data_IF_036965699199
#
_entry.id   IF_036965699199
#
_cell.length_a   1.000
_cell.length_b   1.000
_cell.length_c   1.000
_cell.angle_alpha   90.00
_cell.angle_beta   90.00
_cell.angle_gamma   90.00
#
_symmetry.space_group_name_H-M   'P 1'
#
loop_
_entity.id
_entity.type
_entity.pdbx_description
1 polymer ?
#
# COMPACT_ATOMS: atom_id res chain seq x y z
N UNK A 1 -18.20 -12.30 -0.10
CA UNK A 1 -16.60 -12.68 0.06
C UNK A 1 -15.53 -11.72 1.38
N UNK A 2 -15.54 -10.43 0.63
CA UNK A 2 -14.87 -9.23 1.78
C UNK A 2 -15.89 -9.02 2.97
N UNK A 3 -17.42 -8.88 3.35
CA UNK A 3 -18.05 -8.71 4.01
C UNK A 3 -17.72 -10.12 5.53
N UNK A 4 -17.37 -11.32 4.70
CA UNK A 4 -17.33 -12.18 5.92
C UNK A 4 -15.87 -12.10 6.31
N UNK A 5 -14.80 -11.94 5.07
CA UNK A 5 -13.50 -11.55 5.49
C UNK A 5 -13.67 -10.81 6.73
N UNK A 6 -14.25 -9.66 7.35
CA UNK A 6 -14.51 -9.12 7.75
C UNK A 6 -15.28 -9.42 8.92
N UNK A 7 -16.23 -9.87 9.07
CA UNK A 7 -17.07 -10.59 10.56
C UNK A 7 -15.70 -11.70 10.93
N UNK A 8 -15.09 -12.42 10.26
CA UNK A 8 -14.32 -13.26 11.01
C UNK A 8 -13.04 -12.38 11.72
N UNK A 9 -12.53 -11.38 10.84
CA UNK A 9 -11.68 -10.61 11.61
C UNK A 9 -11.99 -10.11 12.94
N UNK A 10 -13.54 -9.52 12.54
CA UNK A 10 -14.29 -8.73 13.71
C UNK A 10 -14.32 -9.92 14.94
N UNK A 11 -14.26 -11.05 14.65
CA UNK A 11 -14.35 -12.34 15.65
C UNK A 11 -12.89 -12.91 16.13
N UNK A 12 -11.87 -12.16 15.31
CA UNK A 12 -10.65 -13.03 15.81
C UNK A 12 -9.75 -13.83 15.20
N UNK A 13 -10.83 -14.54 13.86
CA UNK A 13 -10.54 -15.87 13.41
C UNK A 13 -9.56 -15.00 11.79
N UNK A 14 -8.43 -14.78 11.87
CA UNK A 14 -7.50 -14.09 11.44
C UNK A 14 -7.24 -14.94 10.37
N UNK A 15 -7.26 -16.47 10.09
CA UNK A 15 -7.00 -17.33 9.03
C UNK A 15 -7.77 -17.05 8.26
N UNK A 16 -9.23 -17.51 8.39
CA UNK A 16 -10.65 -17.29 7.77
C UNK A 16 -10.81 -16.15 7.45
N UNK A 17 -10.53 -14.94 8.07
CA UNK A 17 -10.27 -13.65 6.98
C UNK A 17 -9.83 -14.07 6.01
N UNK A 18 -8.06 -14.07 6.21
CA UNK A 18 -7.46 -14.24 4.97
C UNK A 18 -8.00 -15.00 4.08
N UNK A 19 -8.54 -16.62 3.93
CA UNK A 19 -9.00 -17.39 3.56
C UNK A 19 -10.08 -16.62 2.40
N UNK A 20 -10.70 -15.68 3.37
CA UNK A 20 -12.10 -15.23 2.68
C UNK A 20 -11.56 -14.26 1.80
N UNK A 21 -10.47 -13.33 2.48
CA UNK A 21 -10.18 -12.18 1.29
C UNK A 21 -9.31 -12.82 0.16
N UNK A 22 -8.59 -13.36 0.23
CA UNK A 22 -7.68 -14.47 -0.83
C UNK A 22 -8.90 -14.84 -2.09
N UNK A 23 -9.78 -15.68 -1.60
CA UNK A 23 -11.16 -15.55 -2.38
C UNK A 23 -12.11 -14.91 -3.22
N UNK A 24 -11.90 -13.40 -1.81
CA UNK A 24 -12.41 -12.51 -3.28
C UNK A 24 -11.40 -11.91 -3.99
N UNK A 25 -10.23 -11.60 -3.98
CA UNK A 25 -9.24 -11.37 -4.56
C UNK A 25 -8.77 -11.94 -5.94
N UNK A 26 -9.63 -13.23 -6.08
CA UNK A 26 -9.42 -14.58 -6.97
C UNK A 26 -11.04 -14.24 -7.87
N UNK A 27 -11.86 -14.35 -7.45
CA UNK A 27 -13.28 -13.86 -8.19
C UNK A 27 -12.86 -12.56 -8.74
N UNK A 28 -12.59 -11.35 -8.00
CA UNK A 28 -12.46 -9.62 -8.67
C UNK A 28 -11.89 -9.95 -9.75
N UNK A 29 -10.54 -10.35 -9.54
CA UNK A 29 -9.56 -10.84 -10.66
C UNK A 29 -9.63 -11.08 -12.38
N UNK A 30 -10.98 -12.22 -11.96
CA UNK A 30 -11.66 -12.85 -12.99
C UNK A 30 -12.68 -12.14 -13.60
N UNK A 31 -12.47 -11.55 -13.19
CA UNK A 31 -13.99 -10.36 -13.94
C UNK A 31 -13.35 -9.97 -15.20
N UNK A 32 -13.99 -9.26 -15.96
CA UNK A 32 -13.87 -8.47 -16.96
C UNK A 32 -12.96 -7.66 -17.28
N UNK A 33 -13.21 -6.81 -16.31
CA UNK A 33 -13.75 -5.41 -16.23
C UNK A 33 -12.97 -5.57 -14.41
N UNK A 34 -11.46 -5.71 -13.93
CA UNK A 34 -11.43 -6.09 -12.37
C UNK A 34 -11.76 -4.62 -11.32
N UNK A 35 -12.21 -4.37 -10.17
CA UNK A 35 -12.15 -3.26 -9.63
C UNK A 35 -11.06 -2.97 -8.79
N UNK A 36 -10.64 -2.52 -9.23
CA UNK A 36 -9.10 -1.95 -8.39
C UNK A 36 -9.33 -1.58 -7.25
N UNK A 37 -9.95 -1.05 -7.05
CA UNK A 37 -10.25 0.14 -5.64
C UNK A 37 -10.70 -1.31 -4.39
N UNK A 38 -11.79 -2.37 -4.79
CA UNK A 38 -11.64 -3.55 -4.02
C UNK A 38 -10.55 -4.22 -4.19
N UNK A 39 -10.15 -4.69 -5.02
CA UNK A 39 -8.48 -5.32 -5.01
C UNK A 39 -7.54 -4.50 -3.95
N UNK A 40 -7.39 -3.02 -4.02
CA UNK A 40 -6.45 -2.08 -3.15
C UNK A 40 -6.94 -2.56 -1.72
N UNK A 41 -8.07 -2.19 -1.45
CA UNK A 41 -9.03 -2.66 -0.05
C UNK A 41 -8.73 -3.92 0.81
N UNK A 42 -8.56 -5.39 -0.32
CA UNK A 42 -8.82 -6.71 0.33
C UNK A 42 -7.48 -6.77 0.36
N UNK A 43 -6.08 -6.46 -0.51
CA UNK A 43 -5.34 -6.84 0.05
C UNK A 43 -4.37 -5.62 1.22
N UNK A 44 -5.33 -4.70 1.42
CA UNK A 44 -5.10 -3.82 2.75
C UNK A 44 -5.45 -4.77 4.20
N UNK A 45 -6.75 -5.16 3.77
CA UNK A 45 -6.89 -5.91 5.09
C UNK A 45 -5.92 -7.61 5.27
N UNK A 46 -5.51 -7.68 4.39
CA UNK A 46 -4.32 -8.91 4.61
C UNK A 46 -3.13 -8.37 5.02
N UNK A 47 -2.88 -7.17 4.52
CA UNK A 47 -1.34 -6.58 4.88
C UNK A 47 -1.39 -6.26 6.86
N UNK A 48 -2.90 -5.46 6.72
CA UNK A 48 -3.32 -4.96 8.52
C UNK A 48 -3.11 -6.29 9.15
N UNK A 49 -3.59 -7.42 8.80
CA UNK A 49 -3.66 -8.95 9.44
C UNK A 49 -1.85 -9.51 10.28
N UNK A 50 -0.87 -9.69 8.47
CA UNK A 50 -0.13 -9.87 9.19
C UNK A 50 1.12 -9.07 9.56
N UNK A 51 0.88 -7.64 9.23
CA UNK A 51 1.71 -7.12 9.81
C UNK A 51 1.31 -6.35 11.77
N UNK A 52 0.16 -6.66 12.06
CA UNK A 52 -0.23 -6.63 13.41
C UNK A 52 -0.23 -7.33 13.95
N UNK A 53 -0.85 -8.77 13.26
CA UNK A 53 -1.30 -10.09 14.06
C UNK A 53 -0.03 -10.79 13.97
N UNK A 54 0.17 -11.40 12.80
CA UNK A 54 1.17 -12.77 12.80
C UNK A 54 2.52 -11.64 13.20
N UNK A 55 2.72 -10.98 12.80
CA UNK A 55 4.12 -10.06 12.73
C UNK A 55 4.96 -10.62 11.26
N UNK A 56 4.34 -11.84 10.43
CA UNK A 56 4.61 -11.77 9.13
C UNK A 56 4.98 -10.60 7.97
N UNK A 57 6.07 -9.85 8.02
CA UNK A 57 6.57 -8.81 7.24
C UNK A 57 6.78 -9.25 5.93
N UNK A 58 6.80 -10.57 5.95
CA UNK A 58 7.38 -10.67 4.30
C UNK A 58 6.32 -10.94 3.50
N UNK A 59 4.76 -11.76 4.62
CA UNK A 59 3.28 -11.21 3.75
C UNK A 59 2.77 -9.99 3.53
N UNK A 60 3.37 -9.72 4.20
CA UNK A 60 2.91 -7.98 4.65
C UNK A 60 3.59 -7.62 3.39
N UNK A 61 4.64 -7.56 3.40
CA UNK A 61 5.23 -6.53 2.10
C UNK A 61 5.02 -7.24 0.87
N UNK A 62 4.26 -8.25 0.85
CA UNK A 62 4.35 -8.94 -0.49
C UNK A 62 3.35 -8.41 -0.98
N UNK A 63 1.73 -7.95 -0.10
CA UNK A 63 0.70 -8.02 -0.26
C UNK A 63 0.72 -6.05 -0.38
N UNK A 64 1.89 -5.53 0.11
CA UNK A 64 2.00 -4.10 -0.41
C UNK A 64 2.42 -3.41 -1.15
N UNK A 65 3.59 -4.61 -2.18
CA UNK A 65 3.49 -4.31 -3.32
C UNK A 65 3.03 -4.49 -4.32
N UNK A 66 1.60 -5.74 -4.10
CA UNK A 66 0.03 -5.94 -4.86
C UNK A 66 -0.39 -4.75 -4.73
N UNK A 67 -0.47 -4.64 -3.91
CA UNK A 67 -1.39 -2.84 -3.69
C UNK A 67 -0.86 -1.68 -4.20
N UNK A 68 0.45 -1.65 -4.91
CA UNK A 68 1.36 -0.66 -4.96
C UNK A 68 1.30 -1.06 -6.94
N UNK A 69 1.36 -2.20 -7.06
CA UNK A 69 1.25 -2.46 -8.58
C UNK A 69 -0.24 -1.75 -8.75
N UNK A 70 -1.43 -2.16 -8.19
CA UNK A 70 -2.60 -1.89 -8.50
C UNK A 70 -2.49 -0.31 -8.44
N UNK A 71 -2.33 0.48 -7.93
CA UNK A 71 -2.36 2.01 -7.74
C UNK A 71 -1.31 2.29 -8.71
N UNK A 72 -0.06 2.21 -9.64
CA UNK A 72 0.36 1.85 -10.48
C UNK A 72 -0.70 1.86 -11.81
N UNK A 73 -1.36 0.92 -11.94
CA UNK A 73 -2.52 0.58 -13.08
C UNK A 73 -3.79 1.38 -12.62
N UNK A 74 -4.20 2.11 -12.02
CA UNK A 74 -5.35 2.59 -11.45
C UNK A 74 -4.95 3.82 -11.95
N UNK A 75 -3.46 4.36 -11.34
CA UNK A 75 -3.21 5.96 -11.38
C UNK A 75 -1.99 6.10 -12.27
N UNK A 76 -2.26 5.85 -13.91
CA UNK A 76 -0.87 6.33 -14.14
C UNK A 76 -0.60 7.44 -14.41
N UNK A 77 1.00 7.65 -14.33
CA UNK A 77 1.51 9.15 -14.60
C UNK A 77 2.42 9.64 -15.61
N UNK A 78 1.66 8.42 -16.94
CA UNK A 78 2.19 8.91 -18.23
C UNK A 78 1.07 9.96 -18.84
N UNK A 79 1.31 10.32 -19.73
CA UNK A 79 0.29 11.87 -19.90
C UNK A 79 0.09 11.82 -20.92
N UNK A 80 -1.18 10.98 -21.87
CA UNK A 80 -1.85 10.47 -23.16
C UNK A 80 -3.30 11.31 -22.60
N UNK A 81 -2.91 12.66 -22.99
CA UNK A 81 -4.15 13.65 -22.87
C UNK A 81 -4.53 13.98 -21.20
N UNK A 82 -3.95 13.79 -20.38
CA UNK A 82 -4.63 13.74 -18.81
C UNK A 82 -4.61 15.28 -18.36
N UNK A 83 -5.61 15.26 -18.17
CA UNK A 83 -5.77 16.92 -17.26
C UNK A 83 -5.03 17.08 -16.44
N UNK A 84 -4.13 18.35 -16.04
CA UNK A 84 -2.76 18.68 -14.81
C UNK A 84 -3.55 18.33 -13.50
N UNK A 85 -4.30 18.26 -13.23
CA UNK A 85 -5.68 18.12 -11.62
C UNK A 85 -5.34 16.70 -11.17
N UNK A 86 -5.44 15.50 -12.66
CA UNK A 86 -5.33 14.26 -12.88
C UNK A 86 -4.17 13.59 -12.61
N UNK A 87 -3.03 14.37 -13.26
CA UNK A 87 -1.63 14.28 -12.91
C UNK A 87 -1.16 14.43 -11.45
N UNK A 88 -1.78 15.54 -10.99
CA UNK A 88 -1.32 16.00 -9.65
C UNK A 88 -2.28 15.07 -8.72
N UNK A 89 -3.11 14.76 -8.54
CA UNK A 89 -3.86 13.67 -7.89
C UNK A 89 -3.12 12.30 -8.26
N UNK A 90 -2.57 11.57 -9.18
CA UNK A 90 -2.24 10.46 -9.47
C UNK A 90 -0.60 10.50 -8.46
N UNK A 91 -0.19 11.82 -9.03
CA UNK A 91 0.91 11.51 -7.97
C UNK A 91 1.01 11.40 -6.34
N UNK A 92 -0.26 12.03 -6.09
CA UNK A 92 -0.47 11.78 -4.25
C UNK A 92 -0.61 10.46 -4.04
N UNK A 93 -1.58 9.41 -5.04
CA UNK A 93 -1.87 8.41 -4.86
C UNK A 93 -0.65 7.43 -4.82
N UNK A 94 0.57 7.94 -5.68
CA UNK A 94 1.86 7.12 -5.75
C UNK A 94 2.70 7.40 -4.23
N UNK A 95 2.53 8.81 -3.91
CA UNK A 95 3.42 9.34 -3.04
C UNK A 95 2.54 8.27 -1.23
N UNK A 96 1.12 8.55 -1.12
CA UNK A 96 0.66 7.25 -0.66
C UNK A 96 1.74 6.18 -0.89
N UNK A 97 1.34 5.47 -1.60
CA UNK A 97 1.62 3.97 -1.59
C UNK A 97 3.32 3.63 -1.51
N UNK A 98 3.94 4.58 -1.43
CA UNK A 98 5.45 4.42 -1.43
C UNK A 98 5.32 5.06 0.17
N UNK A 99 4.34 5.92 0.80
CA UNK A 99 4.84 6.02 2.33
C UNK A 99 4.35 4.90 3.32
N UNK A 100 3.48 4.27 2.47
CA UNK A 100 2.62 2.79 3.17
C UNK A 100 3.64 1.53 2.89
N UNK A 101 4.70 1.56 1.71
CA UNK A 101 5.37 0.55 1.81
C UNK A 101 6.72 0.80 2.92
N UNK A 102 7.57 2.28 2.69
CA UNK A 102 8.24 2.45 3.84
C UNK A 102 7.59 2.04 5.09
N UNK A 103 6.49 2.49 5.65
CA UNK A 103 6.28 2.10 7.13
C UNK A 103 6.04 0.53 7.23
N UNK A 104 5.91 -0.46 6.11
CA UNK A 104 5.63 -1.68 6.30
C UNK A 104 7.68 -2.10 6.39
N UNK A 105 8.13 -1.26 5.77
CA UNK A 105 9.81 -1.93 5.61
C UNK A 105 10.29 -1.15 7.14
N UNK A 106 9.72 -0.62 7.49
CA UNK A 106 9.99 0.36 9.01
C UNK A 106 9.66 -0.41 10.23
N UNK A 107 8.60 -1.39 9.99
CA UNK A 107 8.07 -2.12 11.38
C UNK A 107 8.58 -3.95 10.55
N UNK A 108 9.59 -3.98 9.40
CA UNK A 108 9.94 -4.87 9.34
C UNK A 108 11.53 -4.78 9.97
N UNK A 109 12.02 -3.46 10.66
CA UNK A 109 13.20 -3.11 10.64
C UNK A 109 14.25 -3.09 9.54
N UNK A 110 14.05 -2.69 8.13
CA UNK A 110 14.74 -2.93 7.10
C UNK A 110 14.76 -1.04 6.63
N UNK A 111 15.29 -0.39 7.67
CA UNK A 111 15.86 0.41 7.55
C UNK A 111 16.39 0.94 6.14
N UNK A 112 17.06 0.05 5.68
CA UNK A 112 17.98 0.28 4.07
C UNK A 112 16.78 0.63 3.11
N UNK A 113 15.36 -0.41 3.18
CA UNK A 113 14.32 -0.34 2.05
C UNK A 113 13.64 0.46 2.27
N UNK A 114 13.37 0.96 4.17
CA UNK A 114 12.77 2.19 4.31
C UNK A 114 13.36 3.32 3.84
N UNK A 115 14.32 3.72 4.20
CA UNK A 115 14.96 4.87 3.73
C UNK A 115 15.16 4.72 2.10
N UNK A 116 15.25 4.23 1.00
CA UNK A 116 15.11 3.95 -0.25
C UNK A 116 13.77 4.17 -0.65
N UNK A 117 12.87 3.58 -0.13
CA UNK A 117 11.38 3.49 -0.74
C UNK A 117 10.87 5.57 -0.48
N UNK A 118 11.34 5.81 0.87
CA UNK A 118 10.98 7.31 0.94
C UNK A 118 12.00 8.27 0.31
N UNK A 119 12.91 7.55 -0.08
CA UNK A 119 13.47 9.21 -0.75
C UNK A 119 13.12 8.74 -1.94
N UNK A 120 12.22 7.70 -2.72
CA UNK A 120 11.40 7.26 -4.23
C UNK A 120 10.60 8.28 -3.90
N UNK A 121 9.78 8.10 -2.62
CA UNK A 121 8.13 9.06 -2.50
C UNK A 121 8.88 10.55 -2.42
N UNK A 122 10.02 11.17 -1.98
CA UNK A 122 10.23 12.12 -2.14
C UNK A 122 10.91 12.57 -3.63
N UNK A 123 11.13 12.09 -4.36
CA UNK A 123 11.73 12.25 -5.70
C UNK A 123 10.16 13.08 -6.31
N UNK A 124 9.22 11.78 -6.22
CA UNK A 124 7.74 12.44 -6.86
C UNK A 124 7.05 13.41 -6.02
N UNK A 125 7.29 13.72 -5.12
CA UNK A 125 6.83 14.77 -4.35
C UNK A 125 7.69 16.23 -4.25
N UNK A 126 8.87 16.51 -5.15
CA UNK A 126 9.62 17.07 -4.39
C UNK A 126 9.81 17.74 -3.12
N UNK A 127 10.49 19.44 -3.06
CA UNK A 127 11.11 19.72 -2.20
C UNK A 127 10.15 20.22 -1.25
N UNK A 128 8.97 20.97 -1.41
CA UNK A 128 8.27 21.43 -0.66
C UNK A 128 6.51 20.82 -0.42
N UNK A 129 6.00 21.56 0.60
CA UNK A 129 4.64 20.82 0.93
C UNK A 129 4.66 19.88 2.30
N UNK A 130 3.60 19.99 2.82
CA UNK A 130 3.10 18.66 3.93
C UNK A 130 3.14 17.50 3.40
N UNK A 131 3.56 16.77 2.89
CA UNK A 131 4.05 15.44 2.69
C UNK A 131 5.21 15.36 2.58
N UNK A 132 6.05 16.23 2.04
CA UNK A 132 7.83 16.15 1.35
C UNK A 132 8.11 16.32 3.13
N UNK A 133 7.85 17.50 4.21
CA UNK A 133 7.87 17.39 5.48
C UNK A 133 7.84 16.05 6.24
N UNK A 134 6.67 15.48 6.40
CA UNK A 134 6.30 14.08 6.94
C UNK A 134 7.91 13.21 6.35
N UNK A 135 8.03 12.73 5.25
CA UNK A 135 8.93 12.02 4.90
C UNK A 135 10.07 12.54 5.48
N UNK A 136 10.58 13.86 4.84
CA UNK A 136 12.12 14.38 5.74
C UNK A 136 11.78 14.21 7.00
N UNK A 137 11.01 14.20 8.13
CA UNK A 137 10.89 13.93 9.25
C UNK A 137 11.12 12.60 9.76
N UNK A 138 10.18 11.73 8.83
CA UNK A 138 10.65 10.10 8.86
C UNK A 138 11.67 9.73 8.78
N UNK A 139 12.82 10.72 7.62
CA UNK A 139 13.84 9.95 7.02
C UNK A 139 15.36 10.11 8.50
N UNK A 140 15.02 11.44 8.67
CA UNK A 140 15.21 11.84 10.43
C UNK A 140 15.39 11.05 11.19
N UNK A 141 14.13 10.13 11.67
CA UNK A 141 13.71 9.38 12.66
C UNK A 141 14.95 7.78 12.51
N UNK A 142 14.77 7.72 11.45
CA UNK A 142 15.57 6.69 10.83
C UNK A 142 16.93 6.48 10.78
N UNK A 143 17.54 7.32 10.56
CA UNK A 143 19.06 8.11 10.67
C UNK A 143 19.15 8.32 11.90
N UNK A 144 18.91 7.77 12.91
CA UNK A 144 19.25 7.19 14.64
C UNK A 144 19.61 6.04 14.49
N UNK A 145 19.44 4.98 13.49
CA UNK A 145 19.62 3.40 13.65
C UNK A 145 20.73 2.88 12.61
#
# INVERSE_FOLDING_TARGET
>A
MEKLGQLYELNYEFDKAIHMYHKAIDRCSQELQPNLFSLICLHRHIVRIYLRVFKDYSQAIENQLKIRELYVKKYPLEPEKKDPSEIKHNIIEHIDSFVELADVYLESKDYKLTRQTLHDALILCGNEGPKSKYIRDKLKTISLH
#
